data_IF_664216673530
#
_entry.id   IF_664216673530
#
_cell.length_a   1.000
_cell.length_b   1.000
_cell.length_c   1.000
_cell.angle_alpha   90.00
_cell.angle_beta   90.00
_cell.angle_gamma   90.00
#
_symmetry.space_group_name_H-M   'P 1'
#
loop_
_entity.id
_entity.type
_entity.pdbx_description
1 polymer ?
#
# COMPACT_ATOMS: atom_id res chain seq x y z
N UNK A 1 -11.48 -6.79 8.11
CA UNK A 1 -11.09 -5.93 7.10
C UNK A 1 -10.02 -5.92 6.52
N UNK A 2 -10.45 -5.28 4.99
CA UNK A 2 -10.04 -5.29 3.60
C UNK A 2 -8.91 -4.08 3.36
N UNK A 3 -8.32 -4.61 2.73
CA UNK A 3 -6.58 -3.76 2.39
C UNK A 3 -6.58 -3.88 1.04
N UNK A 4 -5.68 -2.81 0.67
CA UNK A 4 -4.60 -2.89 -0.68
C UNK A 4 -3.10 -2.23 -0.82
N UNK A 5 -2.77 -3.27 -1.30
CA UNK A 5 -1.49 -3.11 -1.42
C UNK A 5 -0.75 -3.09 -2.58
N UNK A 6 0.27 -2.57 -3.11
CA UNK A 6 1.13 -3.50 -4.67
C UNK A 6 3.10 -4.24 -4.47
N UNK A 7 2.99 -4.95 -4.84
CA UNK A 7 4.13 -5.13 -4.70
C UNK A 7 4.81 -6.17 -5.89
N UNK A 8 5.95 -6.79 -6.39
CA UNK A 8 6.79 -6.80 -7.48
C UNK A 8 5.63 -7.89 -8.14
N UNK A 9 5.17 -8.22 -9.14
CA UNK A 9 4.56 -9.36 -9.44
C UNK A 9 5.10 -10.79 -9.39
N UNK A 10 6.74 -10.59 -9.30
CA UNK A 10 7.63 -12.21 -9.19
C UNK A 10 7.39 -12.67 -7.56
N UNK A 11 6.66 -11.61 -6.93
CA UNK A 11 6.21 -12.72 -5.53
C UNK A 11 4.94 -13.18 -5.29
N UNK A 12 5.16 -14.25 -4.56
CA UNK A 12 3.39 -14.70 -4.72
C UNK A 12 2.87 -14.54 -3.31
N UNK A 13 1.18 -14.12 -4.11
CA UNK A 13 0.80 -13.60 -3.20
C UNK A 13 0.21 -14.21 -2.13
N UNK A 14 0.32 -15.48 -2.46
CA UNK A 14 -0.41 -16.83 -1.41
C UNK A 14 0.75 -16.04 -0.07
N UNK A 15 2.03 -15.94 -0.39
CA UNK A 15 2.55 -15.93 0.75
C UNK A 15 2.38 -14.61 1.59
N UNK A 16 1.94 -13.85 1.00
CA UNK A 16 0.96 -12.95 2.30
C UNK A 16 0.34 -13.61 3.79
N UNK A 17 -0.50 -14.87 2.99
CA UNK A 17 -1.55 -15.35 4.09
C UNK A 17 -0.79 -16.45 5.19
N UNK A 18 1.18 -16.67 4.76
CA UNK A 18 1.56 -17.32 6.25
C UNK A 18 1.89 -16.86 6.85
N UNK A 19 1.85 -16.80 8.21
CA UNK A 19 1.81 -16.15 9.19
C UNK A 19 3.32 -16.44 9.64
N UNK A 20 4.43 -16.53 9.54
CA UNK A 20 5.68 -16.32 9.03
C UNK A 20 6.77 -14.89 8.55
N UNK A 21 5.61 -15.11 7.22
CA UNK A 21 5.46 -13.59 6.08
C UNK A 21 5.26 -12.41 6.28
N UNK A 22 4.19 -12.17 7.66
CA UNK A 22 3.15 -11.11 7.80
C UNK A 22 4.04 -9.98 9.17
N UNK A 23 5.08 -9.75 8.08
CA UNK A 23 5.78 -8.56 8.87
C UNK A 23 5.99 -7.38 8.25
N UNK A 24 5.84 -6.48 8.90
CA UNK A 24 6.13 -5.24 7.90
C UNK A 24 7.86 -4.54 8.77
N UNK A 25 8.92 -4.16 7.56
CA UNK A 25 10.20 -3.60 7.89
C UNK A 25 10.18 -2.34 7.71
N UNK A 26 10.66 -1.32 8.02
CA UNK A 26 10.32 0.19 8.03
C UNK A 26 11.25 0.39 7.14
N UNK A 27 10.84 1.26 5.92
CA UNK A 27 12.40 1.73 5.20
C UNK A 27 13.36 2.90 5.41
N UNK A 28 14.57 2.57 5.49
CA UNK A 28 15.56 3.33 5.67
C UNK A 28 15.93 3.40 7.40
N UNK A 29 15.95 2.70 8.00
CA UNK A 29 16.06 2.66 9.23
C UNK A 29 16.46 1.19 10.19
N UNK A 30 17.99 0.68 10.59
CA UNK A 30 18.05 -0.06 11.08
C UNK A 30 17.52 -0.28 12.68
N UNK A 31 17.31 0.86 12.82
CA UNK A 31 17.15 1.31 14.81
C UNK A 31 15.27 1.18 14.88
N UNK A 32 14.32 0.84 13.32
CA UNK A 32 13.01 0.78 13.70
C UNK A 32 12.63 -0.74 13.44
N UNK A 33 11.70 -0.41 14.82
CA UNK A 33 10.93 -1.96 15.18
C UNK A 33 10.35 -2.48 14.05
N UNK A 34 10.64 -3.80 13.62
CA UNK A 34 9.64 -4.79 12.43
C UNK A 34 8.47 -4.59 13.35
N UNK A 35 7.43 -4.39 12.63
CA UNK A 35 5.63 -4.69 13.14
C UNK A 35 5.55 -5.74 12.61
N UNK A 36 4.19 -6.42 13.19
CA UNK A 36 3.70 -8.10 12.93
C UNK A 36 2.57 -6.98 11.83
N UNK A 37 2.40 -7.44 10.56
CA UNK A 37 0.76 -7.02 9.74
C UNK A 37 1.54 -6.56 8.41
N UNK A 38 0.65 -7.12 7.62
CA UNK A 38 1.12 -6.77 5.95
C UNK A 38 0.67 -5.29 5.66
N UNK A 39 1.18 -4.65 5.19
CA UNK A 39 0.93 -3.34 4.74
C UNK A 39 0.21 -3.02 3.50
N UNK A 40 -1.20 -2.26 3.99
CA UNK A 40 -1.31 -1.75 2.89
C UNK A 40 -2.49 -0.46 3.42
N UNK A 41 -3.59 -0.25 2.23
CA UNK A 41 -4.15 0.95 2.62
C UNK A 41 -5.64 0.53 2.53
N UNK A 42 -6.80 1.21 3.64
CA UNK A 42 -7.63 1.01 3.53
C UNK A 42 -9.02 1.14 1.67
N UNK A 43 -8.25 2.24 1.27
CA UNK A 43 -9.41 1.99 -0.33
C UNK A 43 -8.25 2.20 -0.90
N UNK A 44 -8.53 2.13 -2.63
CA UNK A 44 -7.52 2.27 -3.36
C UNK A 44 -7.03 3.43 -3.62
N UNK A 45 -8.05 4.83 -3.55
CA UNK A 45 -7.82 6.38 -3.35
C UNK A 45 -6.40 6.77 -2.43
N UNK A 46 -6.32 5.96 -1.17
CA UNK A 46 -5.15 6.19 0.25
C UNK A 46 -4.12 5.53 -0.80
N UNK A 47 -4.26 4.29 -1.10
CA UNK A 47 -3.11 3.34 -1.41
C UNK A 47 -2.25 4.10 -3.04
N UNK A 48 -3.09 5.03 -4.07
CA UNK A 48 -2.69 5.37 -4.68
C UNK A 48 -1.78 7.16 -4.29
N UNK A 49 -2.14 7.76 -3.50
CA UNK A 49 -2.22 8.79 -2.82
C UNK A 49 -0.37 8.20 -2.15
N UNK A 50 -0.29 7.24 -1.54
CA UNK A 50 0.72 6.80 -0.37
C UNK A 50 1.67 6.51 -1.26
N UNK A 51 1.37 5.70 -2.71
CA UNK A 51 2.50 5.23 -3.61
C UNK A 51 2.86 6.02 -4.27
N UNK A 52 2.28 7.21 -4.32
CA UNK A 52 2.71 8.51 -5.29
C UNK A 52 3.46 9.56 -4.35
N UNK A 53 3.01 9.34 -3.34
CA UNK A 53 4.11 10.35 -1.94
C UNK A 53 5.38 9.56 -1.55
N UNK A 54 5.19 8.28 -1.14
CA UNK A 54 6.16 7.47 -0.03
C UNK A 54 7.50 7.42 -1.17
N UNK A 55 7.29 7.45 -2.80
CA UNK A 55 8.85 6.86 -3.78
C UNK A 55 9.19 5.06 -3.29
N UNK A 56 7.84 4.68 -3.26
CA UNK A 56 8.06 3.19 -3.10
C UNK A 56 8.24 2.44 -4.18
N UNK A 57 9.27 1.75 -4.36
CA UNK A 57 9.88 1.14 -6.11
C UNK A 57 9.03 -0.26 -5.84
N UNK A 58 8.24 -0.72 -6.62
CA UNK A 58 7.96 -2.36 -6.24
C UNK A 58 8.21 -2.83 -7.73
N UNK A 59 9.23 -2.26 -8.72
CA UNK A 59 9.95 -2.94 -9.82
C UNK A 59 8.85 -3.30 -10.58
N UNK A 60 8.41 -4.49 -10.92
CA UNK A 60 6.79 -4.59 -12.16
C UNK A 60 5.77 -4.92 -10.92
N UNK A 61 5.06 -3.39 -10.49
CA UNK A 61 4.21 -3.94 -9.48
C UNK A 61 3.02 -4.22 -9.82
N UNK A 62 1.98 -5.14 -9.05
CA UNK A 62 0.67 -5.77 -9.16
C UNK A 62 -0.04 -5.31 -8.26
N UNK A 63 -1.18 -5.05 -8.32
CA UNK A 63 -2.14 -4.57 -7.10
C UNK A 63 -3.00 -6.03 -6.54
N UNK A 64 -2.60 -5.86 -5.38
CA UNK A 64 -3.05 -6.81 -4.18
C UNK A 64 -4.71 -6.46 -3.34
N UNK A 65 -5.49 -7.61 -3.49
CA UNK A 65 -6.58 -7.13 -2.20
C UNK A 65 -6.06 -7.71 -0.80
N UNK A 66 -5.59 -7.44 -0.32
CA UNK A 66 -5.75 -8.49 1.45
C UNK A 66 -7.00 -8.31 2.13
N UNK A 67 -7.21 -9.77 2.62
CA UNK A 67 -8.29 -9.96 3.77
C UNK A 67 -7.91 -10.24 5.26
N UNK A 68 -8.36 -10.16 5.94
CA UNK A 68 -7.54 -10.43 7.27
C UNK A 68 -8.22 -9.67 8.96
N UNK A 69 -7.70 -9.91 10.21
CA UNK A 69 -7.90 -8.92 10.60
C UNK A 69 -7.00 -7.99 11.10
N UNK A 70 -6.74 -6.79 11.33
CA UNK A 70 -6.23 -5.65 11.53
C UNK A 70 -5.07 -6.43 12.42
N UNK A 71 -3.54 -6.10 12.69
CA UNK A 71 -2.73 -6.17 13.97
C UNK A 71 -2.98 -5.03 14.52
N UNK A 72 -2.38 -5.98 15.83
CA UNK A 72 -2.30 -4.92 16.98
C UNK A 72 -0.94 -3.92 16.90
N UNK A 73 -0.30 -4.42 15.83
CA UNK A 73 0.79 -2.99 16.11
C UNK A 73 0.36 -2.00 15.02
N UNK A 74 1.06 -0.90 15.55
CA UNK A 74 0.46 0.32 14.65
C UNK A 74 1.57 0.75 13.49
N UNK A 75 1.06 1.04 12.32
CA UNK A 75 1.75 1.29 11.55
C UNK A 75 2.55 2.32 11.45
N UNK A 76 3.67 2.61 9.96
CA UNK A 76 4.04 3.58 11.00
C UNK A 76 3.85 4.51 9.98
N UNK A 77 3.42 4.41 9.01
CA UNK A 77 2.61 5.64 8.14
C UNK A 77 1.08 5.86 8.64
N UNK A 78 0.81 5.72 9.48
CA UNK A 78 -1.15 5.61 9.61
C UNK A 78 -1.56 6.99 9.31
N UNK A 79 -1.03 8.17 9.20
CA UNK A 79 -1.58 9.51 9.12
C UNK A 79 -1.23 9.44 7.79
N UNK A 80 -1.26 8.82 6.64
CA UNK A 80 -1.07 8.34 5.06
C UNK A 80 -2.01 7.29 4.71
N UNK A 81 -2.99 6.47 5.87
CA UNK A 81 -3.67 5.94 5.39
C UNK A 81 -3.28 4.29 5.40
N UNK A 82 -2.14 4.05 5.69
CA UNK A 82 -1.50 2.29 6.55
C UNK A 82 -2.28 1.86 7.30
N UNK A 83 -2.59 0.83 6.89
CA UNK A 83 -2.99 -0.14 7.99
C UNK A 83 -2.46 -1.74 7.94
N UNK A 84 -2.42 -2.02 8.70
CA UNK A 84 -1.70 -3.57 8.90
C UNK A 84 -2.55 -4.47 9.49
N UNK A 85 -2.51 -5.46 8.42
CA UNK A 85 -3.06 -6.44 8.42
C UNK A 85 -2.49 -7.76 8.10
N UNK A 86 -3.45 -9.20 9.29
CA UNK A 86 -2.57 -10.50 9.27
C UNK A 86 -3.96 -10.55 7.91
N UNK A 87 -3.23 -11.35 6.58
CA UNK A 87 -4.17 -11.60 5.86
C UNK A 87 -4.48 -13.00 5.89
N UNK A 88 -5.80 -13.72 5.81
CA UNK A 88 -6.30 -14.83 6.02
C UNK A 88 -6.92 -15.23 4.40
N UNK A 89 -6.48 -14.38 3.73
CA UNK A 89 -7.19 -13.98 1.86
C UNK A 89 -6.05 -13.28 1.58
N UNK A 90 -5.62 -13.56 0.13
CA UNK A 90 -4.76 -12.32 -0.98
C UNK A 90 -5.12 -12.62 -2.37
N UNK A 91 -5.62 -11.80 -2.89
CA UNK A 91 -5.55 -12.24 -4.30
C UNK A 91 -4.86 -10.39 -5.09
N UNK A 92 -4.35 -11.14 -6.48
CA UNK A 92 -4.18 -10.11 -7.24
C UNK A 92 -5.67 -9.65 -8.13
N UNK A 93 -5.56 -8.37 -8.25
CA UNK A 93 -6.17 -7.43 -9.14
C UNK A 93 -6.35 -7.18 -10.47
N UNK A 94 -6.90 -8.23 -11.26
CA UNK A 94 -6.43 -7.95 -12.79
C UNK A 94 -6.07 -6.96 -13.53
N UNK A 95 -7.50 -6.22 -13.14
CA UNK A 95 -7.79 -5.00 -14.09
C UNK A 95 -7.17 -3.72 -13.26
N UNK A 96 -5.70 -3.18 -13.06
CA UNK A 96 -5.01 -2.13 -12.21
C UNK A 96 -4.93 -1.27 -13.22
N UNK A 97 -5.17 -1.35 -14.54
CA UNK A 97 -4.35 -0.30 -15.17
C UNK A 97 -4.95 1.04 -15.06
N UNK A 98 -5.71 1.33 -14.88
CA UNK A 98 -6.98 2.54 -14.23
C UNK A 98 -6.16 3.02 -13.14
N UNK A 99 -5.59 2.12 -12.10
CA UNK A 99 -5.11 2.38 -10.99
C UNK A 99 -3.57 3.58 -11.63
N UNK A 100 -2.76 2.29 -12.10
CA UNK A 100 -1.50 3.04 -12.21
C UNK A 100 -0.99 4.00 -12.68
N UNK A 101 -2.54 4.38 -14.02
CA UNK A 101 -2.50 5.66 -14.47
C UNK A 101 -3.07 6.77 -13.46
N UNK A 102 -3.91 6.42 -12.37
CA UNK A 102 -4.09 7.31 -11.74
C UNK A 102 -2.88 7.82 -10.85
N UNK A 103 -2.35 6.62 -10.34
CA UNK A 103 -0.97 6.86 -9.53
C UNK A 103 0.43 7.86 -10.88
N UNK A 104 -0.16 7.73 -11.93
CA UNK A 104 1.26 8.68 -12.69
C UNK A 104 1.02 10.16 -12.21
N UNK A 105 -0.17 10.31 -12.38
CA UNK A 105 -1.15 11.46 -12.28
C UNK A 105 -0.71 12.30 -10.91
N UNK A 106 -0.77 11.45 -9.69
CA UNK A 106 -0.79 11.55 -8.48
C UNK A 106 0.89 11.89 -8.42
N UNK A 107 1.61 11.23 -9.08
CA UNK A 107 3.34 11.53 -8.80
C UNK A 107 3.59 12.63 -9.41
N UNK A 108 3.08 13.28 -10.72
CA UNK A 108 3.11 14.69 -11.37
C UNK A 108 2.52 15.82 -10.67
N UNK A 109 1.56 15.59 -9.70
CA UNK A 109 0.59 16.60 -8.69
C UNK A 109 2.34 16.92 -7.54
N UNK A 110 2.34 15.75 -7.30
CA UNK A 110 3.47 15.68 -5.75
C UNK A 110 4.89 16.32 -6.36
N UNK A 111 5.13 16.58 -7.30
CA UNK A 111 6.24 16.63 -7.92
C UNK A 111 5.96 18.25 -8.13
N UNK A 112 5.67 18.70 -8.22
CA UNK A 112 4.77 19.91 -8.82
C UNK A 112 4.59 20.94 -6.99
N UNK A 113 3.99 19.87 -6.13
CA UNK A 113 4.36 20.87 -4.85
C UNK A 113 3.13 20.90 -3.94
N UNK A 114 1.88 19.05 -4.43
CA UNK A 114 0.83 19.42 -3.78
C UNK A 114 1.83 18.66 -2.57
N UNK A 115 0.76 18.10 -1.87
CA UNK A 115 0.91 17.85 0.03
C UNK A 115 0.03 16.91 -0.13
N UNK A 116 0.40 15.42 0.61
CA UNK A 116 -0.16 14.37 0.86
C UNK A 116 -1.53 14.81 0.67
N UNK A 117 -2.40 15.90 2.06
CA UNK A 117 -4.11 16.16 1.48
C UNK A 117 -4.19 16.20 0.08
N UNK A 118 -3.42 17.17 -0.53
CA UNK A 118 -4.19 17.68 -1.49
C UNK A 118 -4.31 16.23 -2.76
N UNK A 119 -3.23 15.55 -2.66
CA UNK A 119 -2.90 14.41 -3.42
C UNK A 119 -3.92 13.41 -3.44
N UNK A 120 -4.77 12.84 -1.84
CA UNK A 120 -5.06 12.29 -1.69
C UNK A 120 -6.88 12.81 -1.97
N UNK A 121 -6.95 13.70 -2.09
CA UNK A 121 -8.03 14.56 -2.48
C UNK A 121 -8.51 14.14 -4.03
N UNK A 122 -7.39 14.25 -4.37
CA UNK A 122 -7.46 14.02 -6.05
C UNK A 122 -7.55 12.56 -6.58
N UNK A 123 -6.88 11.58 -5.38
CA UNK A 123 -7.26 10.33 -6.17
C UNK A 123 -8.52 9.88 -5.21
N UNK A 124 -9.11 10.69 -4.32
CA UNK A 124 -10.73 10.28 -4.24
C UNK A 124 -11.26 10.76 -4.90
N UNK A 125 -10.80 11.72 -5.99
CA UNK A 125 -12.04 12.23 -7.45
C UNK A 125 -11.73 11.58 -8.43
N UNK A 126 -10.84 10.68 -8.61
CA UNK A 126 -9.87 10.30 -9.89
C UNK A 126 -10.66 8.47 -9.59
N UNK A 127 -10.81 7.76 -8.64
CA UNK A 127 -11.09 6.39 -8.21
C UNK A 127 -12.16 6.55 -8.36
#
# INVERSE_FOLDING_TARGET
MIAYRIQDKSREVADLTVAENQWSYPMGGADEEVRRGVSGCRTLAELAAYVATSGIDAGSPVLVKIEGPKSSDRPVDATMGEVLILPEAAEVIADDEEFFEVVGDLVDMFYSGSDFDEVLEAAEEMI
#
